data_IF_691275408642
#
_entry.id   IF_691275408642
#
_cell.length_a   1.000
_cell.length_b   1.000
_cell.length_c   1.000
_cell.angle_alpha   90.00
_cell.angle_beta   90.00
_cell.angle_gamma   90.00
#
_symmetry.space_group_name_H-M   'P 1'
#
loop_
_entity.id
_entity.type
_entity.pdbx_description
1 polymer ?
#
# COMPACT_ATOMS: atom_id res chain seq x y z
N UNK A 1 47.19 0.18 34.55
CA UNK A 1 45.94 0.65 34.34
C UNK A 1 45.78 0.33 32.75
N UNK A 2 44.60 -0.91 32.37
CA UNK A 2 44.14 -1.76 31.41
C UNK A 2 42.55 -0.63 31.39
N UNK A 3 42.59 0.44 30.07
CA UNK A 3 41.12 1.12 29.67
C UNK A 3 40.53 -0.01 28.92
N UNK A 4 39.66 -0.89 29.30
CA UNK A 4 38.87 -1.13 28.77
C UNK A 4 38.06 -0.39 27.85
N UNK A 5 38.34 -0.12 26.43
CA UNK A 5 37.14 0.45 25.75
C UNK A 5 36.09 -0.37 25.29
N UNK A 6 35.12 0.15 25.84
CA UNK A 6 33.97 -0.60 26.02
C UNK A 6 33.53 -0.13 24.35
N UNK A 7 33.23 -1.36 22.89
CA UNK A 7 32.71 -0.63 21.78
C UNK A 7 31.49 -1.13 21.89
N UNK A 8 30.52 -0.63 22.17
CA UNK A 8 28.82 -0.43 22.23
C UNK A 8 28.76 -0.36 20.59
N UNK A 9 28.92 -1.57 19.99
CA UNK A 9 28.43 -1.91 18.83
C UNK A 9 27.03 -1.50 18.94
N UNK A 10 26.42 -0.85 18.05
CA UNK A 10 25.12 0.02 18.07
C UNK A 10 24.57 -0.83 17.02
N UNK A 11 23.41 -1.85 17.15
CA UNK A 11 22.64 -2.84 15.90
C UNK A 11 21.85 -2.01 15.57
N UNK A 12 21.97 -1.01 14.59
CA UNK A 12 21.09 -0.08 13.74
C UNK A 12 20.27 -1.50 13.27
N UNK A 13 18.82 -1.45 13.27
CA UNK A 13 18.00 -2.60 12.89
C UNK A 13 17.27 -1.27 12.25
N UNK A 14 18.03 -1.84 10.74
CA UNK A 14 17.14 -1.03 9.63
C UNK A 14 16.09 -2.07 9.53
N UNK A 15 15.00 -1.22 9.49
CA UNK A 15 13.43 -1.81 9.44
C UNK A 15 13.21 -1.76 7.59
N UNK A 16 13.09 -2.73 7.14
CA UNK A 16 12.73 -2.47 5.62
C UNK A 16 11.56 -1.62 5.64
N UNK A 17 12.04 -0.84 4.50
CA UNK A 17 11.01 -0.02 4.21
C UNK A 17 9.64 -0.27 4.09
N UNK A 18 8.11 -0.35 4.94
CA UNK A 18 6.88 -0.90 4.37
C UNK A 18 6.17 -0.33 2.93
N UNK A 19 6.88 0.73 2.70
CA UNK A 19 6.53 0.93 1.45
C UNK A 19 7.36 0.50 0.38
N UNK A 20 8.26 0.21 0.60
CA UNK A 20 9.07 -0.61 -0.68
C UNK A 20 8.09 -2.33 -0.44
N UNK A 21 7.74 -2.85 0.34
CA UNK A 21 7.62 -4.40 0.62
C UNK A 21 6.20 -4.25 0.26
N UNK A 22 5.35 -2.87 -0.17
CA UNK A 22 3.64 -2.60 -0.61
C UNK A 22 3.87 -2.75 -1.74
N UNK A 23 4.72 -1.80 -2.25
CA UNK A 23 4.92 -1.93 -3.68
C UNK A 23 5.08 -3.45 -4.48
N UNK A 24 5.97 -4.23 -3.78
CA UNK A 24 5.84 -5.53 -4.50
C UNK A 24 4.84 -6.60 -4.24
N UNK A 25 4.49 -5.95 -3.23
CA UNK A 25 2.83 -6.39 -2.96
C UNK A 25 1.99 -6.27 -4.24
N UNK A 26 1.72 -5.04 -4.29
CA UNK A 26 0.92 -4.70 -5.70
C UNK A 26 1.26 -5.21 -7.17
N UNK A 27 2.96 -5.57 -7.20
CA UNK A 27 3.03 -5.97 -8.32
C UNK A 27 2.62 -8.16 -8.30
N UNK A 28 2.99 -8.65 -7.43
CA UNK A 28 2.79 -9.91 -6.77
C UNK A 28 1.59 -9.80 -7.21
N UNK A 29 0.52 -9.05 -6.98
CA UNK A 29 -0.82 -9.15 -6.83
C UNK A 29 -1.40 -8.73 -8.17
N UNK A 30 -0.89 -8.22 -9.37
CA UNK A 30 -1.28 -8.29 -10.66
C UNK A 30 -1.78 -6.16 -10.38
N UNK A 31 -1.86 -5.81 -9.47
CA UNK A 31 -2.75 -4.12 -9.10
C UNK A 31 -2.45 -3.63 -9.89
N UNK A 32 -0.56 -3.48 -10.45
CA UNK A 32 0.19 -2.79 -11.35
C UNK A 32 -0.26 -2.37 -12.81
N UNK A 33 -1.34 -3.51 -13.10
CA UNK A 33 -2.08 -3.84 -14.70
C UNK A 33 -2.74 -2.76 -14.88
N UNK A 34 -3.45 -2.48 -13.85
CA UNK A 34 -4.39 -1.83 -13.88
C UNK A 34 -4.52 -0.44 -13.20
N UNK A 35 -3.66 -0.23 -12.49
CA UNK A 35 -3.26 1.02 -11.53
C UNK A 35 -1.29 1.31 -11.61
N UNK A 36 -1.80 2.95 -11.57
CA UNK A 36 -0.26 3.50 -11.40
C UNK A 36 -0.26 4.65 -10.02
N UNK A 37 1.08 4.40 -9.34
CA UNK A 37 1.45 5.42 -8.42
C UNK A 37 1.03 6.62 -8.81
N UNK A 38 1.15 7.15 -10.18
CA UNK A 38 1.14 8.66 -9.97
C UNK A 38 0.24 9.22 -11.38
N UNK A 39 -0.13 7.73 -12.38
CA UNK A 39 -0.82 8.53 -13.16
C UNK A 39 -2.36 7.21 -13.68
N UNK A 40 -3.34 7.62 -13.91
CA UNK A 40 -4.25 7.23 -14.47
C UNK A 40 -3.83 5.62 -15.45
N UNK A 41 -4.34 4.50 -15.65
CA UNK A 41 -4.03 3.42 -16.52
C UNK A 41 -5.89 2.82 -16.88
N UNK A 42 -5.76 1.56 -16.15
CA UNK A 42 -7.25 1.42 -16.43
C UNK A 42 -8.22 2.44 -15.20
N UNK A 43 -7.48 2.07 -14.34
CA UNK A 43 -7.75 2.92 -12.63
C UNK A 43 -7.21 4.07 -12.06
N UNK A 44 -7.27 4.61 -11.32
CA UNK A 44 -6.94 5.92 -10.66
C UNK A 44 -5.72 5.33 -10.05
N UNK A 45 -4.77 6.90 -10.76
CA UNK A 45 -3.22 6.91 -9.67
C UNK A 45 -3.71 6.48 -8.27
N UNK A 46 -2.85 5.78 -7.59
CA UNK A 46 -2.79 5.81 -6.38
C UNK A 46 -2.64 7.01 -5.62
N UNK A 47 -2.47 7.57 -5.93
CA UNK A 47 -1.74 9.53 -5.31
C UNK A 47 -3.23 9.92 -5.18
N UNK A 48 -4.57 9.56 -6.39
CA UNK A 48 -5.01 10.59 -5.89
C UNK A 48 -6.12 9.64 -5.79
N UNK A 49 -5.59 8.22 -5.03
CA UNK A 49 -7.29 7.66 -4.19
C UNK A 49 -6.71 8.05 -2.89
N UNK A 50 -5.14 8.52 -2.65
CA UNK A 50 -4.82 8.59 -1.08
C UNK A 50 -5.08 10.14 -1.06
N UNK A 51 -5.33 11.29 -1.99
CA UNK A 51 -5.95 12.51 -1.96
C UNK A 51 -7.21 12.29 -1.54
N UNK A 52 -8.35 11.44 -2.61
CA UNK A 52 -9.58 11.33 -2.16
C UNK A 52 -10.18 11.07 -0.93
N UNK A 53 -9.32 9.95 -0.01
CA UNK A 53 -9.51 9.51 0.88
C UNK A 53 -8.79 9.96 2.43
N UNK A 54 -7.65 10.93 1.71
CA UNK A 54 -7.48 11.88 3.02
C UNK A 54 -8.27 12.27 4.50
N UNK A 55 -7.84 12.27 5.21
CA UNK A 55 -8.87 12.68 6.55
C UNK A 55 -9.99 11.95 6.94
N UNK A 56 -10.46 10.53 5.98
CA UNK A 56 -11.88 10.31 6.30
C UNK A 56 -11.45 8.71 7.22
N UNK A 57 -12.49 8.70 8.69
CA UNK A 57 -11.89 7.24 9.85
C UNK A 57 -11.27 6.18 8.80
N UNK A 58 -12.85 6.02 8.47
CA UNK A 58 -13.13 4.15 7.22
C UNK A 58 -11.87 4.47 6.39
N UNK A 59 -11.26 5.17 5.93
CA UNK A 59 -9.92 5.14 4.39
C UNK A 59 -10.31 3.74 4.58
N UNK A 60 -8.68 3.17 5.22
CA UNK A 60 -8.29 1.75 4.69
C UNK A 60 -9.50 0.91 5.44
N UNK A 61 -10.84 0.91 5.93
CA UNK A 61 -11.84 -0.43 5.80
C UNK A 61 -12.30 -0.33 4.09
N UNK A 62 -12.63 0.85 3.58
CA UNK A 62 -13.32 1.12 2.54
C UNK A 62 -12.06 0.23 1.44
N UNK A 63 -10.77 0.96 1.54
CA UNK A 63 -10.32 0.23 0.36
C UNK A 63 -9.30 -1.34 0.42
N UNK A 64 -10.00 -1.55 1.70
CA UNK A 64 -9.38 -3.08 2.32
C UNK A 64 -10.76 -3.60 1.40
N UNK A 65 -12.18 -3.15 1.20
CA UNK A 65 -13.55 -3.57 1.01
C UNK A 65 -13.59 -3.45 -0.57
N UNK A 66 -12.74 -2.39 -1.13
CA UNK A 66 -12.42 -2.19 -2.65
C UNK A 66 -11.75 -3.64 -2.99
N UNK A 67 -11.09 -3.42 -3.00
CA UNK A 67 -9.56 -4.53 -3.21
C UNK A 67 -10.46 -6.15 -2.96
N UNK A 68 -10.87 -6.45 -2.08
CA UNK A 68 -11.73 -7.60 -1.27
C UNK A 68 -12.78 -7.96 -2.26
N UNK A 69 -13.93 -7.17 -2.75
CA UNK A 69 -15.30 -7.44 -3.29
C UNK A 69 -15.17 -6.87 -4.46
N UNK A 70 -13.79 -5.72 -4.58
CA UNK A 70 -14.01 -5.04 -6.29
C UNK A 70 -14.77 -3.66 -5.69
N UNK A 71 -14.96 -2.91 -6.81
CA UNK A 71 -15.60 -1.72 -6.93
C UNK A 71 -16.46 -0.70 -8.24
N UNK A 72 -17.64 -0.59 -7.77
CA UNK A 72 -17.98 0.24 -9.01
C UNK A 72 -18.64 1.82 -8.89
N UNK A 73 -18.37 2.31 -9.79
CA UNK A 73 -18.54 3.80 -9.72
C UNK A 73 -18.08 4.74 -9.39
N UNK A 74 -16.96 4.42 -8.49
CA UNK A 74 -16.47 5.25 -7.62
C UNK A 74 -15.40 6.45 -8.19
N UNK A 75 -14.51 5.79 -9.34
CA UNK A 75 -13.63 6.26 -10.53
C UNK A 75 -14.55 6.62 -12.39
N UNK A 76 -15.33 6.56 -12.41
CA UNK A 76 -15.94 6.16 -13.59
C UNK A 76 -16.59 4.94 -13.80
N UNK A 77 -17.36 4.48 -15.44
CA UNK A 77 -17.91 3.20 -15.45
C UNK A 77 -17.05 2.14 -15.51
N UNK A 78 -15.88 1.61 -15.24
CA UNK A 78 -15.04 0.24 -15.76
C UNK A 78 -14.92 0.34 -14.08
N UNK A 79 -15.46 -1.11 -13.70
CA UNK A 79 -15.14 -1.48 -12.45
C UNK A 79 -13.67 -2.32 -12.43
N UNK A 80 -13.57 -2.04 -10.62
CA UNK A 80 -12.41 -2.80 -10.35
C UNK A 80 -13.19 -4.29 -9.70
N UNK A 81 -12.61 -5.49 -10.07
CA UNK A 81 -12.64 -6.63 -9.82
C UNK A 81 -12.44 -7.48 -8.88
N UNK A 82 -12.95 -8.05 -7.93
CA UNK A 82 -12.78 -8.27 -6.99
C UNK A 82 -11.14 -9.07 -6.68
N UNK A 83 -10.52 -8.64 -6.08
CA UNK A 83 -8.95 -9.73 -5.66
C UNK A 83 -9.50 -10.53 -4.36
N UNK A 84 -9.09 -12.05 -4.71
CA UNK A 84 -9.45 -12.65 -3.71
C UNK A 84 -8.30 -13.83 -4.02
N UNK A 85 -7.09 -13.33 -4.41
CA UNK A 85 -5.61 -13.99 -3.78
C UNK A 85 -4.83 -13.63 -2.97
N UNK A 86 -5.07 -12.33 -2.44
CA UNK A 86 -4.09 -11.88 -1.35
C UNK A 86 -4.36 -12.16 -0.08
N UNK A 87 -3.73 -12.37 0.45
CA UNK A 87 -4.06 -12.70 2.27
C UNK A 87 -4.60 -11.13 2.70
N UNK A 88 -5.24 -11.71 3.45
CA UNK A 88 -6.10 -10.41 4.51
C UNK A 88 -4.76 -9.53 4.95
N UNK A 89 -3.72 -10.09 5.54
CA UNK A 89 -2.65 -9.00 5.78
C UNK A 89 -2.09 -8.10 4.73
N UNK A 90 -1.89 -8.78 3.42
CA UNK A 90 -1.87 -8.48 2.43
C UNK A 90 -2.31 -7.51 2.04
N UNK A 91 -3.82 -7.38 1.80
CA UNK A 91 -5.08 -6.31 1.73
C UNK A 91 -4.54 -5.26 2.32
N UNK A 92 -5.03 -5.53 3.24
CA UNK A 92 -3.91 -4.61 4.74
C UNK A 92 -2.98 -3.60 4.28
N UNK A 93 -1.98 -4.32 4.31
CA UNK A 93 -0.74 -3.75 3.44
C UNK A 93 -0.75 -2.51 2.84
N UNK A 94 -1.33 -3.09 1.57
CA UNK A 94 -1.75 -2.38 0.25
C UNK A 94 -2.90 -1.37 0.47
N UNK A 95 -3.45 -1.31 1.51
CA UNK A 95 -4.59 -0.32 1.64
C UNK A 95 -3.86 0.88 2.48
N UNK A 96 -2.66 0.63 3.51
CA UNK A 96 -2.36 1.62 4.40
C UNK A 96 -1.07 2.31 3.02
N UNK A 97 -0.55 1.22 2.32
CA UNK A 97 0.36 1.93 1.39
C UNK A 97 0.03 3.01 0.23
N UNK A 98 -1.46 2.43 -0.25
CA UNK A 98 -2.14 3.07 -1.18
C UNK A 98 -2.44 4.74 -0.07
N UNK A 99 -2.96 4.48 0.83
CA UNK A 99 -3.30 6.08 1.76
C UNK A 99 -2.04 6.74 2.44
N UNK A 100 -1.00 6.05 2.52
CA UNK A 100 0.13 7.12 2.68
C UNK A 100 0.90 7.36 1.16
N UNK A 101 -0.04 7.38 0.50
CA UNK A 101 0.93 8.15 -1.16
C UNK A 101 1.67 7.11 -2.15
N UNK A 102 1.31 6.13 -1.76
CA UNK A 102 2.24 5.04 -2.54
C UNK A 102 3.57 5.47 -2.55
N UNK A 103 4.09 5.72 -1.53
CA UNK A 103 5.81 5.95 -1.25
C UNK A 103 6.92 5.05 -0.71
#
# INVERSE_FOLDING_TARGET
MFRRALFLSALLATAAAPALASQALAQKHNCMACHAVDKKVVGPAYQDVAKKYAGQKDAEATLINSITKGSTGKYGPVPMPPNTTPSADDVKALAKWVLAGAK
#
